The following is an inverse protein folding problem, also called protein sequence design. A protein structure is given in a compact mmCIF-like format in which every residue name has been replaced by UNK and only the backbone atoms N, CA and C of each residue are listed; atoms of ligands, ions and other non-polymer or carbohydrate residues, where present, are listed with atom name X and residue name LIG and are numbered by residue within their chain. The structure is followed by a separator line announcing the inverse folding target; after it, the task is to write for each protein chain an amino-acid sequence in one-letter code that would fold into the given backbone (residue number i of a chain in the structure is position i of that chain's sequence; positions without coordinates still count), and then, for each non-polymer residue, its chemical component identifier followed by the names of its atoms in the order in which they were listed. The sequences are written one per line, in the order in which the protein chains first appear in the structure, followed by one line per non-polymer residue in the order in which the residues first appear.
data_IF_935874482846
#
_entry.id   IF_935874482846
#
_cell.length_a   1.000
_cell.length_b   1.000
_cell.length_c   1.000
_cell.angle_alpha   90.00
_cell.angle_beta   90.00
_cell.angle_gamma   90.00
#
_symmetry.space_group_name_H-M   'P 1'
#
loop_
_entity.id
_entity.type
_entity.pdbx_description
1 polymer ?
#
# COMPACT_ATOMS: atom_id res chain seq x y z
N UNK A 1 21.62 -34.24 -21.84
CA UNK A 1 22.17 -32.77 -21.40
C UNK A 1 20.56 -32.55 -20.28
N UNK A 2 21.56 -31.70 -19.41
CA UNK A 2 20.55 -31.51 -18.23
C UNK A 2 20.96 -30.22 -17.35
N UNK A 3 20.89 -28.93 -18.10
CA UNK A 3 21.57 -28.02 -17.32
C UNK A 3 20.41 -27.55 -16.08
N UNK A 4 21.40 -27.80 -14.67
CA UNK A 4 20.47 -27.45 -13.70
C UNK A 4 20.90 -25.93 -13.23
N UNK A 5 20.75 -25.15 -13.60
CA UNK A 5 20.51 -23.59 -13.30
C UNK A 5 20.00 -23.78 -11.96
N UNK A 6 20.97 -23.86 -10.79
CA UNK A 6 20.83 -23.43 -9.46
C UNK A 6 20.91 -22.08 -9.29
N UNK A 7 20.13 -20.86 -8.95
CA UNK A 7 19.79 -19.34 -8.82
C UNK A 7 20.43 -19.24 -7.84
N UNK A 8 21.88 -18.79 -7.27
CA UNK A 8 22.32 -18.65 -6.14
C UNK A 8 22.21 -17.33 -6.09
N UNK A 9 21.44 -16.59 -5.05
CA UNK A 9 21.00 -15.00 -4.87
C UNK A 9 21.96 -15.05 -4.22
N UNK A 10 22.64 -14.28 -4.72
CA UNK A 10 23.50 -13.81 -4.32
C UNK A 10 23.33 -12.56 -3.14
N UNK A 11 23.10 -13.22 -1.36
CA UNK A 11 23.33 -12.55 -0.34
C UNK A 11 24.04 -10.71 -0.91
N UNK A 12 23.29 -9.95 -1.01
CA UNK A 12 24.36 -8.72 -0.39
C UNK A 12 24.40 -8.52 0.99
N UNK A 13 25.94 -8.55 1.36
CA UNK A 13 25.99 -8.68 3.16
C UNK A 13 25.86 -6.91 2.53
N UNK A 14 24.74 -6.51 3.77
CA UNK A 14 24.85 -5.30 4.18
C UNK A 14 25.73 -5.35 5.46
N UNK A 15 27.31 -4.63 5.19
CA UNK A 15 28.23 -4.73 5.95
C UNK A 15 27.25 -3.43 7.01
N UNK A 16 26.53 -4.36 8.20
CA UNK A 16 25.80 -3.39 9.10
C UNK A 16 27.03 -3.62 10.69
N UNK A 17 27.59 -2.26 10.07
CA UNK A 17 28.95 -1.83 11.45
C UNK A 17 27.89 -1.78 13.15
N UNK A 18 27.85 -3.01 13.47
CA UNK A 18 27.63 -3.12 15.21
C UNK A 18 28.95 -2.29 15.94
N UNK A 19 28.72 -1.00 16.51
CA UNK A 19 29.13 -0.89 17.29
C UNK A 19 28.58 -1.15 18.69
N UNK A 20 29.79 -2.44 19.38
CA UNK A 20 29.30 -2.61 20.97
C UNK A 20 29.87 -1.63 22.11
N UNK A 21 29.03 -0.55 21.48
CA UNK A 21 29.37 0.29 23.05
C UNK A 21 28.07 0.11 24.19
N UNK A 22 28.68 -0.60 24.96
CA UNK A 22 28.18 -1.15 26.21
C UNK A 22 26.73 -0.38 27.14
N UNK A 23 26.23 0.70 26.16
CA UNK A 23 24.95 1.08 26.40
C UNK A 23 23.32 0.30 25.50
N UNK A 24 22.97 -0.14 26.72
CA UNK A 24 22.15 -1.35 25.87
C UNK A 24 20.56 -0.89 27.57
N UNK A 25 19.96 0.03 26.19
CA UNK A 25 17.89 -0.49 26.46
C UNK A 25 18.20 -0.46 25.22
N UNK A 26 18.05 -1.34 24.30
CA UNK A 26 17.20 -1.25 23.16
C UNK A 26 16.15 -1.06 23.25
N UNK A 27 14.98 0.11 22.60
CA UNK A 27 13.75 -0.15 22.79
C UNK A 27 13.23 -1.17 21.70
N UNK A 28 11.91 -0.90 21.92
CA UNK A 28 11.18 -1.98 21.25
C UNK A 28 11.55 -1.87 19.48
N UNK A 29 11.40 -2.79 18.67
CA UNK A 29 11.83 -3.13 17.44
C UNK A 29 11.02 -2.48 16.74
N UNK A 30 11.43 -1.95 15.32
CA UNK A 30 10.90 -1.61 14.34
C UNK A 30 9.00 -2.27 14.14
N UNK A 31 9.33 -3.57 14.46
CA UNK A 31 8.11 -4.79 14.17
C UNK A 31 6.72 -4.89 14.80
N UNK A 32 7.47 -3.82 16.32
CA UNK A 32 6.38 -3.97 17.43
C UNK A 32 5.59 -2.61 17.37
N UNK A 33 4.29 -2.85 16.63
CA UNK A 33 4.13 -1.41 16.50
C UNK A 33 3.11 -0.47 17.67
N UNK A 34 2.38 -1.80 18.17
CA UNK A 34 1.97 -1.21 19.74
C UNK A 34 3.02 -0.27 20.69
N UNK A 35 4.40 -1.14 20.70
CA UNK A 35 5.26 -0.27 21.66
C UNK A 35 5.73 1.07 20.97
N UNK A 36 5.70 0.66 19.88
CA UNK A 36 6.36 1.98 19.16
C UNK A 36 5.44 3.19 19.11
N UNK A 37 3.97 2.91 18.95
CA UNK A 37 3.00 4.02 19.27
C UNK A 37 2.54 4.42 20.83
N UNK A 38 3.11 3.84 22.23
CA UNK A 38 2.91 4.41 23.56
C UNK A 38 4.29 5.24 23.28
N UNK A 39 5.64 5.12 23.06
CA UNK A 39 6.98 5.47 22.81
C UNK A 39 5.95 7.53 22.29
N UNK A 40 5.80 6.78 21.02
CA UNK A 40 5.11 7.99 20.22
C UNK A 40 3.91 9.26 20.89
N UNK A 41 3.28 8.44 21.53
CA UNK A 41 2.80 9.03 21.98
C UNK A 41 2.91 9.62 23.59
N UNK A 42 4.01 9.26 23.92
CA UNK A 42 4.63 9.63 25.43
C UNK A 42 5.76 10.58 25.14
N UNK A 43 5.67 10.92 23.53
CA UNK A 43 6.62 12.15 23.51
C UNK A 43 5.40 13.42 23.83
N UNK A 44 4.23 13.55 23.61
CA UNK A 44 3.71 14.54 23.60
C UNK A 44 3.41 14.76 24.97
N UNK A 45 3.08 13.78 25.80
CA UNK A 45 2.59 13.30 27.33
C UNK A 45 3.57 13.48 28.63
N UNK A 46 5.11 13.02 27.96
CA UNK A 46 6.09 13.02 29.01
C UNK A 46 7.36 13.56 28.68
N UNK A 47 7.77 14.79 29.37
CA UNK A 47 9.06 15.25 29.31
C UNK A 47 10.21 13.84 29.20
N UNK A 48 11.06 13.88 27.92
CA UNK A 48 12.24 13.25 28.28
C UNK A 48 12.91 13.43 29.49
N UNK A 49 13.89 12.25 30.18
CA UNK A 49 15.00 13.04 31.10
C UNK A 49 16.27 12.15 30.78
N UNK A 50 16.02 11.06 29.79
CA UNK A 50 17.10 11.00 29.28
C UNK A 50 17.72 11.09 28.24
N UNK A 51 18.84 11.42 27.35
CA UNK A 51 19.20 11.46 25.85
C UNK A 51 18.45 10.05 25.27
N UNK A 52 18.39 9.10 26.58
CA UNK A 52 17.93 7.11 25.26
C UNK A 52 16.60 7.54 25.31
N UNK A 53 16.03 7.56 25.81
CA UNK A 53 14.57 7.95 26.27
C UNK A 53 13.97 8.71 24.81
N UNK A 54 14.70 10.23 24.96
CA UNK A 54 14.25 10.91 24.10
C UNK A 54 14.27 10.53 22.78
N UNK A 55 15.73 10.01 22.15
CA UNK A 55 16.17 9.39 21.21
C UNK A 55 15.25 7.87 20.53
N UNK A 56 14.48 7.28 21.51
CA UNK A 56 13.50 6.41 21.22
C UNK A 56 12.28 6.96 20.91
N UNK A 57 11.67 7.66 21.70
CA UNK A 57 10.78 8.51 21.56
C UNK A 57 10.63 9.28 20.01
N UNK A 58 11.84 9.25 19.35
CA UNK A 58 11.96 10.12 17.96
C UNK A 58 12.16 9.07 17.32
N UNK A 59 12.77 7.76 17.39
CA UNK A 59 12.92 6.51 16.29
C UNK A 59 11.12 5.88 16.02
N UNK A 60 10.48 5.99 17.33
CA UNK A 60 9.09 5.43 17.35
C UNK A 60 8.40 6.31 16.46
N UNK A 61 8.40 7.56 16.91
CA UNK A 61 7.77 8.56 15.98
C UNK A 61 7.55 8.58 14.51
N UNK A 62 9.29 8.40 14.26
CA UNK A 62 9.71 8.37 12.56
C UNK A 62 8.59 7.77 11.88
N UNK A 63 8.20 6.56 12.11
CA UNK A 63 7.72 5.42 11.37
C UNK A 63 6.49 5.73 10.94
N UNK A 64 5.65 6.56 12.36
CA UNK A 64 4.31 6.77 12.24
C UNK A 64 3.86 8.33 11.40
N UNK A 65 5.20 8.90 11.15
CA UNK A 65 5.26 10.03 10.44
C UNK A 65 5.18 9.78 8.88
N UNK A 66 6.24 9.22 8.60
CA UNK A 66 6.54 8.40 7.10
C UNK A 66 5.10 7.75 7.03
N UNK A 67 4.61 7.15 7.81
CA UNK A 67 3.37 6.27 6.73
C UNK A 67 1.90 8.00 7.24
N UNK A 68 2.36 8.46 8.07
CA UNK A 68 0.85 9.32 7.82
C UNK A 68 1.39 10.65 6.89
N UNK A 69 2.52 10.63 6.62
CA UNK A 69 2.76 12.11 5.26
C UNK A 69 2.48 10.54 3.73
N UNK A 70 2.81 9.81 3.82
CA UNK A 70 2.93 8.89 2.56
C UNK A 70 1.42 8.78 2.10
N UNK A 71 0.62 8.25 3.45
CA UNK A 71 -0.70 7.84 3.38
C UNK A 71 -1.50 9.33 2.89
N UNK A 72 -1.10 10.11 3.98
CA UNK A 72 -1.75 11.63 3.46
C UNK A 72 -1.76 12.53 2.42
N UNK A 73 -0.56 11.91 1.29
CA UNK A 73 -0.53 12.31 0.10
C UNK A 73 -1.23 10.68 -1.01
N UNK A 74 -0.83 10.04 -0.46
CA UNK A 74 -2.07 8.84 -0.83
C UNK A 74 -3.38 9.02 -1.21
N UNK A 75 -4.45 9.28 0.14
CA UNK A 75 -5.80 9.80 0.11
C UNK A 75 -5.79 11.46 -0.72
N UNK A 76 -5.06 12.17 -0.48
CA UNK A 76 -5.25 13.38 -1.88
C UNK A 76 -4.84 13.44 -3.26
N UNK A 77 -4.30 12.52 -3.65
CA UNK A 77 -4.61 11.82 -4.87
C UNK A 77 -5.65 11.46 -5.26
N UNK A 78 -6.02 10.05 -4.33
CA UNK A 78 -7.75 9.59 -4.36
C UNK A 78 -8.85 10.08 -4.52
N UNK A 79 -8.47 11.23 -3.54
CA UNK A 79 -9.96 12.33 -3.62
C UNK A 79 -9.78 13.42 -4.87
N UNK A 80 -8.98 14.05 -4.84
CA UNK A 80 -8.53 15.11 -5.59
C UNK A 80 -7.57 14.31 -6.87
N UNK A 81 -7.79 13.76 -7.78
CA UNK A 81 -7.05 12.67 -8.63
C UNK A 81 -6.82 14.25 -10.21
N UNK A 82 -5.25 14.10 -10.06
CA UNK A 82 -4.93 14.92 -10.90
C UNK A 82 -5.23 14.83 -12.91
N UNK A 83 -5.58 15.84 -13.30
CA UNK A 83 -6.01 16.30 -14.88
C UNK A 83 -5.68 15.53 -15.79
N UNK A 84 -4.87 14.17 -15.67
CA UNK A 84 -4.50 13.43 -16.39
C UNK A 84 -5.42 12.36 -16.86
N UNK A 85 -5.21 12.23 -17.81
CA UNK A 85 -6.45 10.74 -18.83
C UNK A 85 -5.99 9.88 -17.53
N UNK A 86 -4.44 9.30 -17.66
CA UNK A 86 -3.91 8.34 -16.93
C UNK A 86 -4.48 7.79 -15.42
N UNK A 87 -5.08 8.99 -14.49
CA UNK A 87 -5.37 8.67 -13.58
C UNK A 87 -7.19 8.34 -13.35
N UNK A 88 -7.46 8.71 -14.69
CA UNK A 88 -9.08 8.19 -15.49
C UNK A 88 -9.18 7.15 -15.44
N UNK A 89 -7.97 6.08 -15.92
CA UNK A 89 -7.92 4.70 -16.01
C UNK A 89 -7.43 3.87 -15.42
N UNK A 90 -6.15 4.52 -14.51
CA UNK A 90 -6.00 3.82 -13.31
C UNK A 90 -6.05 3.97 -12.11
N UNK A 91 -6.68 4.91 -11.58
CA UNK A 91 -7.52 4.77 -10.33
C UNK A 91 -7.97 3.83 -9.74
N UNK A 92 -7.34 2.66 -8.68
CA UNK A 92 -7.84 1.91 -7.87
C UNK A 92 -9.32 1.34 -7.94
N UNK A 93 -9.78 2.64 -8.03
CA UNK A 93 -11.43 2.98 -7.48
C UNK A 93 -11.88 1.97 -9.01
N UNK A 94 -11.58 2.54 -10.20
CA UNK A 94 -11.86 2.49 -11.48
C UNK A 94 -11.30 1.20 -12.30
N UNK A 95 -10.17 0.55 -11.45
CA UNK A 95 -10.03 -0.67 -11.98
C UNK A 95 -10.54 -1.59 -11.10
N UNK A 96 -11.12 -1.43 -10.00
CA UNK A 96 -12.06 -2.19 -9.18
C UNK A 96 -13.13 -2.15 -9.66
N UNK A 97 -13.75 -1.04 -10.21
CA UNK A 97 -15.06 -0.86 -11.19
C UNK A 97 -15.28 -1.61 -12.54
N UNK A 98 -14.09 -1.61 -12.68
CA UNK A 98 -13.75 -2.69 -14.53
C UNK A 98 -13.59 -3.91 -14.13
N UNK A 99 -12.76 -4.30 -13.37
CA UNK A 99 -12.54 -5.62 -12.63
C UNK A 99 -14.09 -6.05 -12.37
N UNK A 100 -14.96 -5.60 -11.17
CA UNK A 100 -15.96 -6.14 -10.99
C UNK A 100 -17.36 -6.14 -12.22
N UNK A 101 -17.20 -4.86 -13.24
CA UNK A 101 -18.12 -4.84 -14.22
C UNK A 101 -17.86 -6.05 -14.60
N UNK A 102 -16.42 -6.27 -15.53
CA UNK A 102 -15.91 -7.82 -16.20
C UNK A 102 -16.60 -9.05 -15.56
N UNK A 103 -16.94 -9.33 -14.41
CA UNK A 103 -17.88 -10.09 -13.87
C UNK A 103 -19.22 -10.04 -14.06
N UNK A 104 -19.67 -9.13 -13.82
CA UNK A 104 -20.87 -9.01 -14.24
C UNK A 104 -21.74 -8.51 -15.72
N UNK A 105 -20.88 -8.66 -16.75
CA UNK A 105 -21.27 -8.17 -17.89
C UNK A 105 -22.16 -9.71 -18.24
N UNK A 106 -23.51 -9.36 -18.43
CA UNK A 106 -24.14 -10.53 -19.13
C UNK A 106 -23.65 -10.27 -20.82
N UNK A 107 -23.35 -11.22 -21.37
CA UNK A 107 -23.11 -10.80 -22.78
C UNK A 107 -24.43 -11.37 -23.81
N UNK A 108 -24.93 -9.60 -23.99
CA UNK A 108 -26.22 -9.53 -25.06
C UNK A 108 -25.65 -9.66 -26.30
N UNK A 109 -25.13 -10.49 -26.72
CA UNK A 109 -24.35 -10.91 -28.20
C UNK A 109 -25.81 -11.05 -28.64
N UNK A 110 -25.54 -10.83 -30.54
CA UNK A 110 -26.66 -11.21 -31.12
C UNK A 110 -26.83 -12.35 -31.37
N UNK A 111 -25.75 -13.75 -30.59
CA UNK A 111 -26.07 -14.48 -30.80
C UNK A 111 -26.28 -15.16 -29.27
N UNK A 112 -25.89 -14.80 -28.16
CA UNK A 112 -26.75 -14.90 -26.99
C UNK A 112 -27.71 -13.84 -26.81
N UNK A 113 -28.77 -14.41 -27.04
CA UNK A 113 -30.04 -13.60 -26.31
C UNK A 113 -30.36 -14.29 -24.85
N UNK A 114 -30.22 -13.71 -23.83
CA UNK A 114 -31.36 -13.93 -22.87
C UNK A 114 -32.74 -13.44 -22.42
N UNK A 115 -33.75 -14.65 -22.95
CA UNK A 115 -35.26 -14.05 -23.64
C UNK A 115 -36.03 -13.40 -23.00
N UNK A 116 -35.48 -12.24 -22.81
CA UNK A 116 -36.46 -10.99 -21.76
C UNK A 116 -36.47 -9.71 -22.44
N UNK A 117 -35.45 -9.77 -23.52
CA UNK A 117 -34.55 -8.24 -24.23
C UNK A 117 -35.92 -8.23 -25.82
N UNK A 118 -36.72 -7.09 -25.59
CA UNK A 118 -37.52 -6.38 -26.42
C UNK A 118 -36.47 -6.93 -28.14
N UNK A 119 -37.44 -7.15 -29.01
CA UNK A 119 -36.72 -7.50 -30.50
C UNK A 119 -36.30 -6.29 -30.72
N UNK A 120 -36.95 -4.80 -30.94
CA UNK A 120 -36.99 -3.76 -31.02
C UNK A 120 -35.60 -3.06 -30.61
N UNK A 121 -34.34 -3.45 -29.94
CA UNK A 121 -33.28 -3.45 -29.35
C UNK A 121 -32.44 -3.93 -29.96
N UNK A 122 -32.46 -4.97 -31.00
CA UNK A 122 -31.97 -5.52 -31.72
C UNK A 122 -31.82 -4.78 -32.92
N UNK A 123 -33.06 -4.15 -33.71
CA UNK A 123 -33.05 -3.69 -34.90
C UNK A 123 -31.79 -2.22 -34.62
N UNK A 124 -31.86 -1.45 -34.10
CA UNK A 124 -31.37 -0.53 -33.19
C UNK A 124 -29.62 -0.86 -33.28
N UNK A 125 -29.22 -2.26 -33.40
CA UNK A 125 -27.69 -2.79 -33.30
C UNK A 125 -27.24 -2.50 -34.52
N UNK A 126 -28.06 -3.17 -35.49
CA UNK A 126 -27.36 -3.56 -36.56
C UNK A 126 -27.15 -1.92 -37.64
N UNK A 127 -28.25 -0.99 -37.27
CA UNK A 127 -28.22 0.46 -37.85
C UNK A 127 -26.19 0.67 -37.77
#
# INVERSE_FOLDING_TARGET
MNYRITNKISKFPCLSHKRYLGNIVRGPTSMEIKKNLEYAMDMFKDKSYTYHDFKQKCESLRIFIYFGVVGYCALDILFNPLKSSYWNQFLPVNIMKKLFGFFSKEESSIFKHNGNASYEKYIELIK
#
